data_IF_239003993793
#
_entry.id   IF_239003993793
#
_cell.length_a   1.000
_cell.length_b   1.000
_cell.length_c   1.000
_cell.angle_alpha   90.00
_cell.angle_beta   90.00
_cell.angle_gamma   90.00
#
_symmetry.space_group_name_H-M   'P 1'
#
loop_
_entity.id
_entity.type
_entity.pdbx_description
1 polymer ?
#
# COMPACT_ATOMS: atom_id res chain seq x y z
N UNK A 1 -0.92 14.02 4.66
CA UNK A 1 -2.41 13.49 4.26
C UNK A 1 -2.97 15.00 4.06
N UNK A 2 -3.28 15.52 5.25
CA UNK A 2 -4.28 16.55 5.55
C UNK A 2 -3.69 17.64 4.80
N UNK A 3 -2.94 18.02 4.55
CA UNK A 3 -2.04 19.13 4.24
C UNK A 3 -1.88 19.46 2.56
N UNK A 4 -1.66 18.54 2.18
CA UNK A 4 -1.69 18.12 1.00
C UNK A 4 -3.05 18.17 0.09
N UNK A 5 -4.48 17.34 0.45
CA UNK A 5 -5.77 17.50 0.16
C UNK A 5 -6.38 18.88 0.49
N UNK A 6 -5.93 20.04 1.37
CA UNK A 6 -6.00 20.85 1.51
C UNK A 6 -5.78 21.64 0.54
N UNK A 7 -4.44 21.98 0.49
CA UNK A 7 -3.62 23.27 -0.62
C UNK A 7 -2.33 22.71 -1.24
N UNK A 8 -2.28 21.22 -1.62
CA UNK A 8 -1.58 20.53 -2.78
C UNK A 8 -0.25 20.84 -2.29
N UNK A 9 1.16 20.08 -2.97
CA UNK A 9 2.12 19.65 -2.57
C UNK A 9 2.83 20.55 -1.91
N UNK A 10 2.84 22.08 -2.81
CA UNK A 10 3.28 23.42 -2.41
C UNK A 10 2.97 24.26 -0.82
N UNK A 11 1.60 23.95 -0.64
CA UNK A 11 1.16 24.35 0.82
C UNK A 11 1.85 23.61 1.49
N UNK A 12 1.98 21.92 1.20
CA UNK A 12 2.01 20.95 2.44
C UNK A 12 3.64 21.65 2.52
N UNK A 13 4.85 21.84 2.08
CA UNK A 13 6.05 21.97 2.01
C UNK A 13 6.02 23.59 2.95
N UNK A 14 5.79 24.49 2.64
CA UNK A 14 4.57 25.68 3.37
C UNK A 14 5.63 25.06 4.24
N UNK A 15 4.11 24.33 4.72
CA UNK A 15 3.80 24.07 6.26
C UNK A 15 4.46 23.50 7.49
N UNK A 16 5.72 22.49 6.65
CA UNK A 16 6.60 21.75 7.36
C UNK A 16 8.35 22.62 8.28
N UNK A 17 9.07 22.27 8.44
CA UNK A 17 9.93 22.82 8.48
C UNK A 17 10.79 23.10 7.33
N UNK A 18 11.93 24.07 7.52
CA UNK A 18 13.05 23.64 6.08
C UNK A 18 14.08 22.41 6.27
N UNK A 19 14.30 22.31 7.23
CA UNK A 19 15.10 20.46 7.15
C UNK A 19 13.95 19.95 6.48
N UNK A 20 12.92 19.65 6.62
CA UNK A 20 11.82 18.68 6.06
C UNK A 20 11.82 19.02 4.90
N UNK A 21 11.15 20.02 4.47
CA UNK A 21 10.95 20.62 3.11
C UNK A 21 12.65 20.55 2.52
N UNK A 22 13.95 20.81 2.50
CA UNK A 22 14.43 20.68 1.81
C UNK A 22 15.28 18.92 2.02
N UNK A 23 14.86 18.18 2.55
CA UNK A 23 15.12 16.86 2.45
C UNK A 23 14.29 16.12 1.68
N UNK A 24 12.53 16.84 1.76
CA UNK A 24 12.06 16.53 0.40
C UNK A 24 12.59 16.51 -0.90
N UNK A 25 13.20 17.88 -1.39
CA UNK A 25 13.91 18.32 -2.58
C UNK A 25 14.87 17.32 -2.82
N UNK A 26 15.57 17.55 -1.74
CA UNK A 26 17.00 16.17 -1.98
C UNK A 26 17.28 15.02 -2.13
N UNK A 27 16.14 14.46 -1.54
CA UNK A 27 15.64 12.74 -1.40
C UNK A 27 14.28 12.49 -1.96
N UNK A 28 13.70 13.25 -2.19
CA UNK A 28 12.00 12.02 -2.47
C UNK A 28 12.51 12.10 -3.78
N UNK A 29 13.39 12.63 -5.01
CA UNK A 29 13.24 12.04 -6.47
C UNK A 29 14.09 10.99 -6.49
N UNK A 30 15.26 11.04 -5.43
CA UNK A 30 16.07 9.23 -5.32
C UNK A 30 15.04 8.37 -5.35
N UNK A 31 13.76 8.41 -4.22
CA UNK A 31 12.81 7.52 -3.98
C UNK A 31 11.72 7.31 -4.91
N UNK A 32 11.10 8.84 -5.32
CA UNK A 32 10.58 8.51 -6.56
C UNK A 32 10.43 8.98 -7.85
N UNK A 33 11.57 7.90 -8.50
CA UNK A 33 12.27 8.13 -9.45
C UNK A 33 11.33 8.45 -11.09
N UNK A 34 11.85 8.64 -12.20
CA UNK A 34 11.26 8.52 -12.88
C UNK A 34 11.05 7.11 -13.49
N UNK A 35 11.51 6.39 -13.55
CA UNK A 35 11.13 4.54 -13.57
C UNK A 35 9.61 4.08 -12.90
N UNK A 36 9.73 4.53 -11.12
CA UNK A 36 8.08 4.67 -10.76
C UNK A 36 7.09 5.32 -11.06
N UNK A 37 7.50 6.33 -12.46
CA UNK A 37 6.71 7.38 -12.98
C UNK A 37 5.99 6.40 -14.17
N UNK A 38 7.21 5.39 -15.03
CA UNK A 38 6.70 4.47 -16.24
C UNK A 38 6.41 3.05 -15.42
N UNK A 39 6.33 2.58 -14.77
CA UNK A 39 6.16 1.49 -14.23
C UNK A 39 4.29 2.10 -13.47
N UNK A 40 4.19 2.76 -12.97
CA UNK A 40 2.70 3.59 -12.89
C UNK A 40 2.24 3.18 -14.47
N UNK A 41 2.78 4.27 -15.25
CA UNK A 41 1.93 3.58 -16.62
C UNK A 41 1.67 2.45 -16.76
N UNK A 42 2.60 1.79 -17.00
CA UNK A 42 2.32 0.26 -17.72
C UNK A 42 1.18 -0.56 -16.28
N UNK A 43 1.61 -0.37 -15.44
CA UNK A 43 0.28 -0.98 -14.41
C UNK A 43 -1.21 -0.67 -14.89
N UNK A 44 -1.17 0.86 -15.16
CA UNK A 44 -2.12 1.41 -16.17
C UNK A 44 -2.59 0.88 -17.00
N UNK A 45 -2.22 0.52 -18.24
CA UNK A 45 -1.86 0.04 -19.56
C UNK A 45 -2.20 -1.46 -19.67
N UNK A 46 -1.71 -2.19 -18.44
CA UNK A 46 -2.44 -3.82 -17.91
C UNK A 46 -3.81 -3.82 -17.43
N UNK A 47 -3.78 -2.66 -17.33
CA UNK A 47 -5.58 -2.41 -16.71
C UNK A 47 -6.60 -2.35 -17.91
N UNK A 48 -6.40 -1.66 -18.38
CA UNK A 48 -6.89 -0.89 -19.72
C UNK A 48 -7.02 -1.89 -20.65
N UNK A 49 -6.04 -2.61 -20.87
CA UNK A 49 -6.00 -3.69 -22.19
C UNK A 49 -6.75 -4.91 -21.50
N UNK A 50 -6.92 -5.05 -20.63
CA UNK A 50 -7.44 -6.42 -19.88
C UNK A 50 -6.92 -7.65 -19.22
N UNK A 51 -5.32 -7.04 -19.33
CA UNK A 51 -4.04 -8.23 -18.84
C UNK A 51 -4.48 -8.38 -17.25
N UNK A 52 -4.78 -7.88 -16.67
CA UNK A 52 -4.67 -7.50 -15.28
C UNK A 52 -5.89 -8.32 -14.88
N UNK A 53 -7.08 -8.70 -15.37
CA UNK A 53 -8.47 -9.08 -15.37
C UNK A 53 -7.97 -10.53 -15.47
N UNK A 54 -7.58 -10.32 -16.99
CA UNK A 54 -7.31 -12.50 -17.33
C UNK A 54 -6.47 -12.86 -16.13
N UNK A 55 -5.32 -11.77 -16.03
CA UNK A 55 -4.28 -12.80 -14.79
C UNK A 55 -5.31 -12.86 -13.58
N UNK A 56 -5.86 -12.23 -13.09
CA UNK A 56 -6.79 -12.56 -11.87
C UNK A 56 -7.98 -13.65 -11.90
N UNK A 57 -8.40 -13.64 -12.78
CA UNK A 57 -9.94 -14.51 -13.14
C UNK A 57 -8.77 -15.46 -13.23
N UNK A 58 -8.07 -15.59 -14.19
CA UNK A 58 -7.01 -16.90 -14.46
C UNK A 58 -6.80 -17.46 -13.20
N UNK A 59 -6.18 -17.30 -12.24
CA UNK A 59 -5.78 -17.45 -10.70
C UNK A 59 -7.01 -18.18 -10.11
N UNK A 60 -8.23 -17.34 -9.94
CA UNK A 60 -9.29 -17.61 -9.24
C UNK A 60 -9.76 -18.76 -9.96
N UNK A 61 -9.67 -18.80 -11.17
CA UNK A 61 -10.63 -20.80 -11.67
C UNK A 61 -9.37 -21.76 -11.30
N UNK A 62 -8.33 -21.77 -11.08
CA UNK A 62 -7.45 -22.87 -10.53
C UNK A 62 -7.80 -23.19 -9.28
N UNK A 63 -8.84 -22.38 -8.30
CA UNK A 63 -9.14 -22.42 -6.49
C UNK A 63 -11.19 -23.48 -7.36
N UNK A 64 -11.60 -24.20 -6.29
CA UNK A 64 -12.74 -24.26 -6.22
C UNK A 64 -13.11 -23.84 -5.29
N UNK A 65 -13.29 -22.98 -4.64
CA UNK A 65 -13.76 -21.96 -3.73
C UNK A 65 -13.40 -20.40 -3.61
N UNK A 66 -14.28 -19.82 -2.93
CA UNK A 66 -14.17 -18.15 -2.91
C UNK A 66 -13.20 -17.21 -2.53
N UNK A 67 -12.00 -18.01 -2.14
CA UNK A 67 -10.82 -17.56 -1.76
C UNK A 67 -9.76 -16.90 -2.09
N UNK A 68 -9.81 -17.39 -3.48
CA UNK A 68 -8.85 -16.94 -4.98
C UNK A 68 -8.33 -18.35 -5.48
N UNK A 69 -7.20 -18.15 -6.31
CA UNK A 69 -6.80 -18.94 -6.70
C UNK A 69 -4.96 -18.87 -5.99
N UNK A 70 -4.15 -20.05 -6.42
CA UNK A 70 -3.10 -20.39 -5.97
C UNK A 70 -1.85 -19.60 -5.78
N UNK A 71 -2.10 -18.65 -6.69
CA UNK A 71 -1.27 -17.28 -6.69
C UNK A 71 -1.82 -16.35 -5.06
N UNK A 72 -2.93 -15.88 -5.56
CA UNK A 72 -3.62 -14.78 -4.30
C UNK A 72 -3.39 -15.63 -2.52
N UNK A 73 -3.15 -16.94 -2.91
CA UNK A 73 -2.65 -18.07 -1.58
C UNK A 73 -1.53 -17.19 -1.12
N UNK A 74 -0.57 -17.63 -2.07
CA UNK A 74 1.11 -17.23 -1.94
C UNK A 74 1.10 -15.75 -1.45
N UNK A 75 0.50 -14.83 -2.15
CA UNK A 75 0.77 -13.06 -2.08
C UNK A 75 0.38 -13.48 -0.32
N UNK A 76 -1.50 -13.84 0.10
CA UNK A 76 -1.47 -13.68 1.39
C UNK A 76 -0.59 -14.26 2.29
N UNK A 77 -0.35 -15.74 2.26
CA UNK A 77 0.47 -16.20 3.14
C UNK A 77 2.12 -14.32 3.16
N UNK A 78 2.75 -15.09 2.13
CA UNK A 78 3.72 -14.09 2.14
C UNK A 78 3.93 -12.48 2.93
N UNK A 79 2.16 -11.93 2.80
CA UNK A 79 2.20 -10.64 3.60
C UNK A 79 1.88 -10.74 5.02
N UNK A 80 1.35 -12.06 5.11
CA UNK A 80 0.86 -12.38 6.83
C UNK A 80 2.66 -12.85 7.76
N UNK A 81 3.57 -13.50 6.71
CA UNK A 81 4.50 -13.94 6.90
C UNK A 81 5.68 -12.66 7.24
N UNK A 82 5.53 -11.68 6.54
CA UNK A 82 6.51 -10.79 6.23
C UNK A 82 7.46 -10.36 7.91
N UNK A 83 7.96 -10.05 8.06
CA UNK A 83 8.85 -9.88 9.27
C UNK A 83 8.30 -8.08 9.45
N UNK A 84 8.01 -7.27 8.75
CA UNK A 84 6.98 -5.82 9.38
C UNK A 84 5.94 -6.33 10.18
N UNK A 85 5.27 -7.46 10.09
CA UNK A 85 4.31 -7.67 10.82
C UNK A 85 4.50 -7.91 12.30
N UNK A 86 5.88 -8.60 12.30
CA UNK A 86 6.09 -8.74 13.84
C UNK A 86 6.09 -7.43 14.20
N UNK A 87 6.75 -6.45 13.75
CA UNK A 87 7.48 -5.28 14.33
C UNK A 87 6.49 -4.29 14.82
N UNK A 88 5.05 -4.50 13.48
CA UNK A 88 4.01 -3.55 13.87
C UNK A 88 3.18 -4.44 14.97
N UNK A 89 3.25 -5.38 15.09
CA UNK A 89 2.63 -6.39 16.10
C UNK A 89 3.05 -5.53 17.40
N UNK A 90 4.55 -5.95 17.34
CA UNK A 90 4.93 -4.87 18.69
C UNK A 90 4.73 -3.94 19.30
N UNK A 91 5.15 -2.91 18.20
CA UNK A 91 4.29 -1.62 18.22
C UNK A 91 3.17 -1.03 18.81
N UNK A 92 2.18 -2.17 18.07
CA UNK A 92 0.79 -1.67 17.92
C UNK A 92 0.20 -2.40 19.63
N UNK A 93 0.83 -3.15 20.42
CA UNK A 93 1.18 -3.93 21.83
C UNK A 93 1.60 -2.80 22.53
N UNK A 94 2.29 -1.63 22.12
CA UNK A 94 2.54 -0.45 22.96
C UNK A 94 1.22 0.85 23.03
N UNK A 95 0.66 0.47 22.21
CA UNK A 95 -0.60 1.59 21.88
C UNK A 95 -1.70 0.64 22.50
N UNK A 96 -2.48 1.02 23.88
CA UNK A 96 -3.46 0.37 24.24
C UNK A 96 -5.08 1.05 23.80
N UNK A 97 -4.93 2.10 23.09
CA UNK A 97 -6.58 2.65 22.49
C UNK A 97 -6.58 2.03 21.18
N UNK A 98 -5.37 1.63 20.53
CA UNK A 98 -5.75 0.50 19.11
C UNK A 98 -6.76 -0.55 19.07
N UNK A 99 -6.43 -1.42 20.68
CA UNK A 99 -7.33 -1.93 20.94
C UNK A 99 -8.33 -2.15 21.12
N UNK A 100 -9.07 -0.86 21.89
CA UNK A 100 -10.27 -0.27 22.00
C UNK A 100 -10.73 0.10 21.17
N UNK A 101 -10.12 0.56 20.00
CA UNK A 101 -10.73 1.31 18.81
C UNK A 101 -10.74 0.50 17.48
N UNK A 102 -10.49 -0.94 17.17
CA UNK A 102 -10.39 -2.16 16.17
C UNK A 102 -11.76 -1.83 15.44
N UNK A 103 -11.20 -1.10 14.22
CA UNK A 103 -12.20 -0.74 13.10
C UNK A 103 -12.96 -2.36 11.92
N UNK A 104 -11.44 -3.22 12.15
CA UNK A 104 -11.23 -4.72 11.59
C UNK A 104 -12.34 -5.81 12.67
N UNK A 105 -13.46 -6.24 12.07
CA UNK A 105 -14.30 -7.52 13.10
C UNK A 105 -14.02 -8.72 12.33
N UNK A 106 -12.81 -9.42 12.24
CA UNK A 106 -12.32 -10.62 11.70
C UNK A 106 -13.19 -11.59 11.96
N UNK A 107 -14.75 -11.22 12.67
CA UNK A 107 -15.61 -12.47 13.07
C UNK A 107 -17.00 -12.47 12.48
N UNK A 108 -16.55 -11.20 11.39
CA UNK A 108 -17.92 -11.29 10.49
C UNK A 108 -17.47 -11.53 8.96
N UNK A 109 -16.14 -12.46 8.64
CA UNK A 109 -15.77 -12.48 7.17
C UNK A 109 -15.47 -13.65 7.02
#
# INVERSE_FOLDING_TARGET
VDLIYEGGLANMRYSISNTAEYGDYTSGPKVVTGEAKQAMKKILERIQNGEFADEFVTDARKSNGPEGGPEMEKYRRESREHPIEKVGADLRGMMPWIEANKLVDKTKN
#
